data_IF_095404141622
#
_entry.id   IF_095404141622
#
_cell.length_a   1.000
_cell.length_b   1.000
_cell.length_c   1.000
_cell.angle_alpha   90.00
_cell.angle_beta   90.00
_cell.angle_gamma   90.00
#
_symmetry.space_group_name_H-M   'P 1'
#
loop_
_entity.id
_entity.type
_entity.pdbx_description
1 polymer ?
#
# COMPACT_ATOMS: atom_id res chain seq x y z
N UNK A 1 12.22 -15.91 7.00
CA UNK A 1 11.35 -14.81 7.07
C UNK A 1 9.96 -15.70 6.83
N UNK A 2 8.58 -15.88 7.23
CA UNK A 2 7.54 -16.36 7.40
C UNK A 2 7.09 -16.44 6.21
N UNK A 3 6.50 -17.36 5.34
CA UNK A 3 5.35 -16.92 4.65
C UNK A 3 4.42 -15.51 4.69
N UNK A 4 4.02 -16.01 6.15
CA UNK A 4 2.60 -14.42 6.30
C UNK A 4 3.42 -13.58 6.56
N UNK A 5 4.93 -13.09 7.16
CA UNK A 5 5.59 -11.78 6.82
C UNK A 5 6.10 -11.34 5.37
N UNK A 6 6.05 -12.84 4.69
CA UNK A 6 6.55 -12.18 3.26
C UNK A 6 5.17 -11.52 2.09
N UNK A 7 3.95 -11.94 2.60
CA UNK A 7 2.70 -11.85 2.05
C UNK A 7 2.39 -10.35 2.83
N UNK A 8 2.71 -10.23 4.25
CA UNK A 8 2.20 -8.71 4.91
C UNK A 8 2.98 -7.83 4.14
N UNK A 9 4.14 -8.11 4.24
CA UNK A 9 5.80 -7.16 3.45
C UNK A 9 5.35 -6.70 1.77
N UNK A 10 4.64 -7.61 0.96
CA UNK A 10 4.31 -7.51 -0.49
C UNK A 10 2.66 -6.46 -0.62
N UNK A 11 1.87 -6.70 0.44
CA UNK A 11 0.70 -6.62 0.63
C UNK A 11 1.17 -4.94 0.64
N UNK A 12 2.08 -4.51 1.75
CA UNK A 12 2.41 -3.25 1.54
C UNK A 12 3.18 -2.25 1.14
N UNK A 13 4.08 -3.27 0.18
CA UNK A 13 4.39 -2.57 -0.36
C UNK A 13 3.86 -1.84 -2.01
N UNK A 14 2.82 -3.24 -2.52
CA UNK A 14 2.21 -2.85 -3.52
C UNK A 14 1.26 -1.78 -3.28
N UNK A 15 0.42 -1.53 -1.80
CA UNK A 15 -0.18 -0.86 -1.38
C UNK A 15 0.64 0.59 -1.18
N UNK A 16 1.98 0.73 -0.68
CA UNK A 16 2.63 1.90 -1.07
C UNK A 16 3.07 2.70 -2.52
N UNK A 17 3.30 1.35 -3.71
CA UNK A 17 3.68 1.69 -4.52
C UNK A 17 2.20 2.05 -5.35
N UNK A 18 0.63 1.50 -5.22
CA UNK A 18 -0.31 2.00 -5.83
C UNK A 18 -0.50 3.38 -5.18
N UNK A 19 -0.81 3.69 -4.15
CA UNK A 19 -0.83 4.78 -3.55
C UNK A 19 -0.62 6.37 -4.33
N UNK A 20 1.39 5.87 -4.36
CA UNK A 20 1.76 6.90 -4.85
C UNK A 20 1.91 6.96 -6.54
N UNK A 21 1.42 5.81 -7.39
CA UNK A 21 1.49 6.06 -8.64
C UNK A 21 -0.78 6.58 -8.47
N UNK A 22 -1.45 6.07 -8.30
CA UNK A 22 -2.95 7.17 -8.08
C UNK A 22 -2.53 8.42 -7.98
N UNK A 23 -2.02 8.80 -6.86
CA UNK A 23 -1.83 10.43 -6.32
C UNK A 23 -0.86 11.11 -7.93
N UNK A 24 0.18 10.26 -8.52
CA UNK A 24 0.84 11.23 -9.76
C UNK A 24 0.09 10.90 -10.81
N UNK A 25 -1.15 9.87 -11.03
CA UNK A 25 -1.70 10.09 -11.94
C UNK A 25 -2.90 11.10 -12.10
N UNK A 26 -3.86 11.25 -11.04
CA UNK A 26 -4.90 12.15 -10.61
C UNK A 26 -4.22 13.53 -10.89
N UNK A 27 -2.90 13.74 -10.28
CA UNK A 27 -2.52 15.49 -10.58
C UNK A 27 -2.44 15.56 -11.20
N UNK A 28 -0.98 14.87 -12.68
CA UNK A 28 -0.38 15.00 -13.42
C UNK A 28 -1.01 14.63 -14.71
N UNK A 29 -2.07 13.71 -15.37
CA UNK A 29 -2.80 13.03 -15.95
C UNK A 29 -1.74 11.93 -17.15
N UNK A 30 -2.35 12.13 -17.98
CA UNK A 30 -1.74 10.26 -18.33
C UNK A 30 -1.24 11.23 -19.87
N UNK A 31 0.25 11.88 -20.15
CA UNK A 31 0.79 12.07 -21.72
C UNK A 31 2.03 11.36 -21.74
N UNK A 32 2.40 11.09 -22.67
CA UNK A 32 3.69 10.47 -23.05
C UNK A 32 5.26 11.46 -22.40
N UNK A 33 4.93 12.52 -22.56
CA UNK A 33 6.04 13.83 -22.54
C UNK A 33 6.32 13.66 -20.71
N UNK A 34 4.90 13.15 -20.05
CA UNK A 34 4.49 13.32 -18.55
C UNK A 34 5.44 12.16 -18.05
N UNK A 35 5.34 10.71 -18.91
CA UNK A 35 5.45 9.70 -18.03
C UNK A 35 7.26 9.53 -17.75
N UNK A 36 8.06 10.21 -18.40
CA UNK A 36 9.12 10.32 -18.10
C UNK A 36 9.50 11.05 -16.89
N UNK A 37 8.83 12.21 -16.14
CA UNK A 37 8.56 12.77 -14.94
C UNK A 37 8.31 12.55 -13.97
N UNK A 38 7.16 11.51 -14.36
CA UNK A 38 6.39 10.35 -13.36
C UNK A 38 7.25 8.95 -13.09
N UNK A 39 8.10 8.83 -13.54
CA UNK A 39 9.17 7.38 -13.49
C UNK A 39 9.93 8.22 -12.34
N UNK A 40 10.69 9.33 -12.96
CA UNK A 40 11.50 9.82 -12.02
C UNK A 40 11.34 10.34 -10.24
N UNK A 41 10.08 11.05 -10.34
CA UNK A 41 9.29 11.23 -9.23
C UNK A 41 8.63 9.88 -8.62
N UNK A 42 8.48 8.79 -9.47
CA UNK A 42 8.06 7.91 -8.75
C UNK A 42 9.44 7.10 -7.73
N UNK A 43 10.44 6.93 -8.07
CA UNK A 43 11.90 6.32 -7.85
C UNK A 43 12.14 7.32 -6.40
N UNK A 44 11.62 8.79 -6.43
CA UNK A 44 12.12 9.20 -5.22
C UNK A 44 10.94 9.32 -4.20
N UNK A 45 9.68 9.47 -4.71
CA UNK A 45 8.75 9.30 -3.82
C UNK A 45 8.22 7.87 -3.09
N UNK A 46 8.23 7.03 -4.06
CA UNK A 46 7.99 5.61 -3.69
C UNK A 46 9.09 5.78 -1.88
N UNK A 47 10.50 5.69 -1.69
CA UNK A 47 10.99 5.32 -0.84
C UNK A 47 11.07 6.64 0.76
N UNK A 48 10.20 7.87 0.07
CA UNK A 48 9.86 8.72 1.19
C UNK A 48 8.35 7.86 1.62
N UNK A 49 7.66 7.86 0.64
CA UNK A 49 6.69 7.12 1.08
C UNK A 49 6.89 5.80 1.95
N UNK A 50 7.29 5.30 1.16
CA UNK A 50 7.82 3.53 2.08
C UNK A 50 8.25 4.24 4.12
N UNK A 51 9.22 5.29 3.99
CA UNK A 51 9.77 5.79 4.95
C UNK A 51 9.02 6.38 6.24
N UNK A 52 7.91 7.19 5.71
CA UNK A 52 7.02 7.55 6.19
C UNK A 52 6.02 6.24 6.54
N UNK A 53 5.69 5.36 6.03
CA UNK A 53 4.84 4.63 6.43
C UNK A 53 5.43 4.03 7.51
N UNK A 54 7.02 3.41 7.81
CA UNK A 54 7.39 2.44 7.92
C UNK A 54 7.92 3.38 9.41
N UNK A 55 8.13 4.93 9.75
CA UNK A 55 8.61 5.12 10.65
C UNK A 55 7.20 6.22 11.82
N UNK A 56 6.23 6.04 11.08
CA UNK A 56 5.10 7.62 11.33
C UNK A 56 4.34 6.77 11.41
N UNK A 57 3.57 6.15 9.70
CA UNK A 57 2.35 5.19 10.11
C UNK A 57 2.63 4.35 10.82
N UNK A 58 3.32 3.11 10.66
CA UNK A 58 2.89 1.98 11.22
C UNK A 58 2.74 2.13 12.83
N UNK A 59 4.00 2.82 13.35
CA UNK A 59 3.41 2.89 14.88
C UNK A 59 2.31 4.12 15.32
N UNK A 60 2.05 4.57 14.83
CA UNK A 60 0.44 5.70 15.07
C UNK A 60 -0.89 4.47 14.33
N UNK A 61 -0.78 3.83 13.60
CA UNK A 61 -1.78 2.61 13.76
C UNK A 61 -1.49 1.58 14.53
N UNK A 62 -0.59 1.31 14.53
CA UNK A 62 -0.37 -0.09 16.10
C UNK A 62 -1.02 0.76 17.50
N UNK A 63 -0.64 1.70 17.62
CA UNK A 63 -1.03 1.98 19.12
C UNK A 63 -2.65 2.52 19.20
N UNK A 64 -3.07 3.33 17.88
CA UNK A 64 -4.77 3.40 17.83
C UNK A 64 -5.49 1.88 17.90
N UNK A 65 -5.01 0.48 16.78
CA UNK A 65 -5.41 -0.50 17.45
C UNK A 65 -5.07 -0.81 18.81
N UNK A 66 -4.14 -1.01 19.27
CA UNK A 66 -3.78 -0.90 21.15
C UNK A 66 -5.06 -0.66 21.54
N UNK A 67 -5.01 0.76 21.51
CA UNK A 67 -6.01 1.48 22.21
C UNK A 67 -7.08 1.89 22.63
N UNK A 68 -7.76 2.05 21.24
CA UNK A 68 -9.02 2.11 20.47
C UNK A 68 -9.72 1.18 20.41
N UNK A 69 -9.36 -0.19 19.62
CA UNK A 69 -9.55 -1.50 19.48
C UNK A 69 -9.41 -2.65 20.05
N UNK A 70 -9.26 -2.70 21.41
CA UNK A 70 -8.56 -3.68 22.10
C UNK A 70 -9.50 -4.84 21.97
N UNK A 71 -10.85 -4.64 22.12
CA UNK A 71 -11.54 -6.31 21.92
C UNK A 71 -12.44 -6.32 20.73
N UNK A 72 -12.57 -5.46 19.94
CA UNK A 72 -13.50 -5.54 18.89
C UNK A 72 -13.26 -6.18 17.71
N UNK A 73 -13.33 -7.56 17.45
CA UNK A 73 -13.64 -8.68 16.28
C UNK A 73 -12.17 -8.67 15.57
N UNK A 74 -11.61 -9.60 15.99
CA UNK A 74 -10.17 -9.91 15.10
C UNK A 74 -9.96 -10.04 13.76
N UNK A 75 -11.66 -10.19 13.49
CA UNK A 75 -11.89 -10.04 12.09
C UNK A 75 -11.73 -8.73 10.91
N UNK A 76 -12.18 -7.56 12.29
CA UNK A 76 -12.66 -6.31 12.03
C UNK A 76 -11.19 -5.63 11.72
N UNK A 77 -9.82 -6.16 12.36
CA UNK A 77 -8.54 -5.86 12.87
C UNK A 77 -8.03 -5.84 10.95
N UNK A 78 -8.30 -7.16 10.38
CA UNK A 78 -8.27 -7.94 8.88
C UNK A 78 -8.34 -6.24 8.11
N UNK A 79 -9.27 -5.77 8.34
CA UNK A 79 -9.85 -4.38 7.41
C UNK A 79 -9.54 -3.43 7.82
N UNK A 80 -9.61 -2.75 9.24
CA UNK A 80 -9.18 -1.37 9.60
C UNK A 80 -7.71 -1.26 9.42
N UNK A 81 -6.87 -2.01 10.00
CA UNK A 81 -5.93 -2.19 9.81
C UNK A 81 -4.66 -1.04 8.85
N UNK A 82 -5.38 -2.00 7.53
CA UNK A 82 -4.49 -1.28 6.03
C UNK A 82 -5.50 -0.06 5.82
N UNK A 83 -6.51 -0.20 6.23
CA UNK A 83 -7.30 1.25 5.74
C UNK A 83 -7.14 2.19 6.88
N UNK A 84 -6.60 2.04 7.86
CA UNK A 84 -6.10 3.02 8.63
C UNK A 84 -4.12 3.81 7.91
N UNK A 85 -3.75 2.68 7.87
CA UNK A 85 -2.64 2.85 7.58
C UNK A 85 -2.75 3.91 6.07
N UNK A 86 -3.47 3.60 5.26
CA UNK A 86 -3.91 4.02 3.92
C UNK A 86 -4.37 5.85 4.14
N UNK A 87 -5.09 5.84 5.14
CA UNK A 87 -5.62 7.02 5.73
C UNK A 87 -4.72 8.38 5.96
N UNK A 88 -3.70 7.56 7.06
CA UNK A 88 -2.55 8.12 7.75
C UNK A 88 -1.99 8.51 6.68
N UNK A 89 -0.93 7.15 6.34
CA UNK A 89 0.07 7.61 5.30
C UNK A 89 -0.26 8.50 3.95
N UNK A 90 -1.26 8.29 3.13
CA UNK A 90 -2.14 9.45 2.23
C UNK A 90 -2.29 11.10 2.48
N UNK A 91 -2.99 11.14 4.05
CA UNK A 91 -2.71 12.33 4.87
C UNK A 91 -1.52 13.27 4.62
N UNK A 92 -0.64 12.20 5.47
CA UNK A 92 0.80 12.67 5.60
C UNK A 92 1.39 13.28 4.45
N UNK A 93 1.63 12.81 3.27
CA UNK A 93 1.85 12.68 2.02
C UNK A 93 1.35 13.80 1.25
N UNK A 94 0.03 13.80 1.27
CA UNK A 94 -0.61 15.04 0.62
C UNK A 94 -0.27 16.35 1.64
N UNK A 95 -0.20 16.34 2.59
CA UNK A 95 0.09 17.16 3.75
C UNK A 95 1.59 17.89 3.18
N UNK A 96 2.46 17.00 3.04
CA UNK A 96 4.21 17.35 2.88
C UNK A 96 4.04 17.97 0.91
N UNK A 97 3.37 17.25 0.44
CA UNK A 97 3.49 17.83 -0.42
C UNK A 97 2.82 19.40 -1.17
N UNK A 98 1.77 19.83 -0.53
CA UNK A 98 0.85 20.83 -0.28
C UNK A 98 2.24 21.90 0.60
N UNK A 99 2.57 21.90 1.77
CA UNK A 99 3.75 22.31 2.40
C UNK A 99 5.16 22.94 1.47
N UNK A 100 5.72 21.41 0.94
CA UNK A 100 6.71 22.33 -0.21
C UNK A 100 6.51 22.80 -0.85
N UNK A 101 5.16 22.49 -1.57
CA UNK A 101 5.09 23.54 -2.79
C UNK A 101 4.74 25.14 -2.83
N UNK A 102 4.65 25.91 -1.59
CA UNK A 102 4.38 27.04 -0.64
C UNK A 102 2.82 27.21 -1.25
N UNK A 103 2.50 26.83 -1.46
CA UNK A 103 0.98 26.75 -1.85
C UNK A 103 0.36 26.81 -0.41
N UNK A 104 0.76 27.95 0.20
CA UNK A 104 -0.27 28.46 1.31
C UNK A 104 -1.59 29.48 0.94
N UNK A 105 -2.68 28.81 0.34
CA UNK A 105 -3.78 29.47 -0.01
C UNK A 105 -4.32 30.27 1.49
N UNK A 106 -5.05 30.98 1.41
CA UNK A 106 -5.74 31.44 2.82
C UNK A 106 -6.32 30.28 3.35
N UNK A 107 -7.29 29.50 2.45
CA UNK A 107 -7.55 28.38 2.35
C UNK A 107 -6.73 26.55 2.85
N UNK A 108 -5.31 26.60 3.04
CA UNK A 108 -5.15 25.23 2.89
C UNK A 108 -5.39 24.33 3.96
N UNK A 109 -6.30 24.45 4.91
CA UNK A 109 -6.96 23.12 5.38
C UNK A 109 -8.09 22.78 4.45
N UNK A 110 -8.69 23.69 3.57
CA UNK A 110 -9.98 23.08 2.89
C UNK A 110 -8.91 22.57 1.54
N UNK A 111 -8.37 23.04 0.73
CA UNK A 111 -7.14 22.85 -0.03
C UNK A 111 -6.76 21.68 0.25
N UNK A 112 -5.99 21.01 1.55
CA UNK A 112 -5.92 19.82 2.01
C UNK A 112 -6.76 18.71 1.86
N UNK A 113 -8.05 19.47 2.57
CA UNK A 113 -8.82 17.93 2.88
C UNK A 113 -9.57 17.41 1.13
N UNK A 114 -10.21 18.39 0.90
CA UNK A 114 -10.34 18.36 -0.69
C UNK A 114 -9.33 17.87 -1.51
N UNK A 115 -7.90 17.64 -1.64
CA UNK A 115 -6.89 17.17 -2.37
C UNK A 115 -7.17 15.53 -1.77
N UNK A 116 -7.10 15.36 -0.46
CA UNK A 116 -6.79 14.26 0.45
C UNK A 116 -8.41 13.43 0.12
N UNK A 117 -9.60 13.79 -0.18
CA UNK A 117 -10.65 13.02 -0.09
C UNK A 117 -10.66 12.92 -1.46
N UNK A 118 -10.54 13.31 -2.86
CA UNK A 118 -10.57 12.67 -4.05
C UNK A 118 -10.04 11.71 -4.21
N UNK A 119 -8.09 11.74 -3.56
CA UNK A 119 -7.33 10.77 -3.54
C UNK A 119 -7.88 9.47 -2.93
N UNK A 120 -8.76 9.64 -1.83
CA UNK A 120 -9.45 8.34 -0.97
C UNK A 120 -10.36 7.78 -1.76
N UNK A 121 -10.98 8.75 -2.31
CA UNK A 121 -12.47 7.91 -3.26
C UNK A 121 -11.57 7.33 -4.10
N UNK A 122 -10.48 7.01 -4.79
CA UNK A 122 -9.76 6.48 -5.65
C UNK A 122 -9.10 5.23 -4.86
N UNK A 123 -7.99 5.47 -3.97
CA UNK A 123 -7.22 4.59 -3.66
C UNK A 123 -7.97 3.38 -2.55
N UNK A 124 -9.32 4.03 -1.89
CA UNK A 124 -9.65 2.72 -1.15
C UNK A 124 -10.10 1.79 -1.90
N UNK A 125 -11.49 1.72 -2.60
CA UNK A 125 -11.70 0.96 -3.46
C UNK A 125 -10.45 0.18 -4.38
N UNK A 126 -9.34 1.01 -5.07
CA UNK A 126 -8.45 0.12 -5.49
C UNK A 126 -7.93 -0.93 -5.15
N UNK A 127 -7.35 -0.45 -3.44
CA UNK A 127 -6.79 -1.41 -3.16
C UNK A 127 -7.52 -2.59 -2.11
N UNK A 128 -8.88 -2.41 -1.85
CA UNK A 128 -9.72 -3.60 -1.54
C UNK A 128 -10.36 -4.59 -2.23
N UNK A 129 -10.52 -3.92 -3.51
CA UNK A 129 -11.37 -4.23 -4.61
C UNK A 129 -10.30 -4.93 -5.69
N UNK A 130 -8.99 -4.51 -6.00
CA UNK A 130 -7.81 -5.26 -7.01
C UNK A 130 -7.23 -5.56 -6.37
N UNK A 131 -6.11 -4.74 -5.57
CA UNK A 131 -4.82 -4.84 -4.85
C UNK A 131 -4.91 -6.07 -4.06
N UNK A 132 -5.36 -6.11 -2.93
CA UNK A 132 -5.66 -6.98 -1.57
C UNK A 132 -5.86 -8.57 -2.61
N UNK A 133 -7.21 -9.16 -3.29
CA UNK A 133 -7.49 -9.81 -3.39
C UNK A 133 -6.21 -10.54 -4.70
N UNK A 134 -5.82 -9.46 -5.73
CA UNK A 134 -4.72 -10.11 -6.86
C UNK A 134 -3.91 -10.55 -5.69
N UNK A 135 -3.17 -9.78 -4.76
CA UNK A 135 -1.67 -10.12 -4.14
C UNK A 135 -2.50 -11.48 -3.14
N UNK A 136 -3.66 -11.78 -2.87
CA UNK A 136 -4.34 -13.12 -1.94
C UNK A 136 -4.10 -14.17 -3.29
N UNK A 137 -4.49 -14.21 -3.99
CA UNK A 137 -4.59 -15.10 -5.40
C UNK A 137 -3.18 -15.32 -5.92
N UNK A 138 -2.14 -13.76 -6.13
CA UNK A 138 -0.75 -14.15 -6.51
C UNK A 138 -0.15 -15.06 -5.48
N UNK A 139 -0.21 -15.03 -4.54
CA UNK A 139 0.31 -16.06 -3.42
C UNK A 139 -0.26 -17.06 -3.20
N UNK A 140 -1.49 -17.93 -3.37
CA UNK A 140 -1.97 -19.25 -3.15
C UNK A 140 -1.64 -19.82 -4.62
N UNK A 141 -1.31 -18.87 -5.33
CA UNK A 141 -1.10 -19.97 -7.19
C UNK A 141 0.77 -19.75 -6.82
N UNK A 142 1.72 -19.25 -6.57
CA UNK A 142 2.57 -19.61 -6.18
C UNK A 142 2.93 -20.91 -5.10
N UNK A 143 2.28 -21.15 -4.45
CA UNK A 143 2.10 -22.05 -3.27
C UNK A 143 1.49 -22.91 -3.70
N UNK A 144 0.50 -23.45 -4.66
CA UNK A 144 0.18 -24.39 -5.28
C UNK A 144 1.42 -25.14 -6.34
N UNK A 145 2.50 -24.26 -6.78
CA UNK A 145 3.15 -24.51 -7.78
C UNK A 145 4.48 -24.86 -6.88
N UNK A 146 4.83 -24.46 -6.13
CA UNK A 146 5.75 -24.73 -5.11
C UNK A 146 5.53 -26.60 -4.50
N UNK A 147 4.34 -26.79 -4.16
CA UNK A 147 3.62 -28.39 -3.70
C UNK A 147 4.43 -29.20 -4.69
N UNK A 148 3.54 -29.01 -6.00
CA UNK A 148 3.89 -29.98 -7.04
C UNK A 148 5.30 -29.81 -7.26
N UNK A 149 6.08 -29.15 -7.31
CA UNK A 149 7.21 -29.17 -7.80
C UNK A 149 7.79 -30.13 -6.63
N UNK A 150 7.72 -29.61 -5.21
CA UNK A 150 8.33 -30.58 -3.80
C UNK A 150 7.52 -32.25 -4.33
N UNK A 151 6.32 -32.65 -4.53
CA UNK A 151 5.64 -33.84 -4.88
C UNK A 151 6.75 -34.49 -5.88
N UNK A 152 6.74 -33.47 -7.13
CA UNK A 152 7.11 -34.51 -8.31
C UNK A 152 8.65 -34.91 -8.26
N UNK A 153 9.45 -33.86 -7.46
CA UNK A 153 10.53 -34.28 -7.05
C UNK A 153 10.55 -35.57 -5.75
N UNK A 154 10.17 -35.71 -5.02
CA UNK A 154 9.75 -36.98 -4.13
C UNK A 154 9.80 -38.12 -4.63
N UNK A 155 9.03 -38.36 -5.72
CA UNK A 155 8.64 -39.01 -7.00
C UNK A 155 9.45 -39.41 -7.52
N UNK A 156 10.67 -38.90 -8.31
CA UNK A 156 11.49 -39.07 -8.66
C UNK A 156 12.84 -39.56 -8.04
N UNK A 157 12.75 -39.39 -6.53
CA UNK A 157 13.78 -39.85 -5.64
C UNK A 157 13.73 -41.29 -5.15
N UNK A 158 11.84 -41.52 -5.21
CA UNK A 158 11.78 -42.69 -5.09
C UNK A 158 11.74 -43.41 -5.98
N UNK A 159 11.29 -43.00 -7.42
CA UNK A 159 12.02 -44.32 -8.46
C UNK A 159 13.62 -44.34 -8.91
N UNK A 160 14.51 -43.37 -8.31
CA UNK A 160 15.63 -44.27 -8.35
C UNK A 160 16.33 -44.54 -7.13
N UNK A 161 15.42 -45.74 -6.01
CA UNK A 161 15.77 -46.37 -5.38
C UNK A 161 14.94 -47.86 -5.31
#
# INVERSE_FOLDING_TARGET
MSNEQLKTHTIFMCMVTTMVCVSFFTTMGISWHTMQRISLMLLIMWPVAFSIKQWVTMPIVRRIHEHVLPAAVENKKRHTFPLFVILINSGLITFLLLAVAQIYPSDFLATFLDTWEKKLMVLIPLFFFVLRPSIEWLISEGRHDLVERIESKSNTINSNK
#
